data_IF_779087945005
#
_entry.id   IF_779087945005
#
_cell.length_a   1.000
_cell.length_b   1.000
_cell.length_c   1.000
_cell.angle_alpha   90.00
_cell.angle_beta   90.00
_cell.angle_gamma   90.00
#
_symmetry.space_group_name_H-M   'P 1'
#
loop_
_entity.id
_entity.type
_entity.pdbx_description
1 polymer ?
#
# COMPACT_ATOMS: atom_id res chain seq x y z
N UNK A 1 7.29 -7.16 66.33
CA UNK A 1 6.73 -6.22 65.02
C UNK A 1 7.04 -6.72 63.84
N UNK A 2 5.71 -7.15 63.53
CA UNK A 2 5.27 -7.51 61.85
C UNK A 2 5.71 -6.22 61.05
N UNK A 3 6.10 -6.34 59.75
CA UNK A 3 5.46 -5.82 58.56
C UNK A 3 5.42 -6.81 57.55
N UNK A 4 4.05 -5.76 57.20
CA UNK A 4 3.40 -6.80 56.18
C UNK A 4 3.62 -5.82 55.21
N UNK A 5 4.50 -6.53 54.20
CA UNK A 5 4.67 -6.30 52.72
C UNK A 5 3.42 -6.40 51.74
N UNK A 6 2.19 -5.55 51.52
CA UNK A 6 1.39 -5.90 50.59
C UNK A 6 1.90 -5.76 49.24
N UNK A 7 2.17 -6.84 48.19
CA UNK A 7 2.20 -6.79 46.95
C UNK A 7 1.08 -6.53 46.40
N UNK A 8 1.05 -5.44 46.07
CA UNK A 8 -0.20 -4.68 44.98
C UNK A 8 0.62 -5.52 43.16
N UNK A 9 -0.25 -7.00 43.47
CA UNK A 9 -0.50 -7.23 41.72
C UNK A 9 -1.33 -6.48 40.63
N UNK A 10 -0.49 -5.32 40.09
CA UNK A 10 -1.18 -4.69 38.86
C UNK A 10 -1.25 -5.97 38.04
N UNK A 11 -3.01 -6.52 38.21
CA UNK A 11 -3.18 -7.15 36.66
C UNK A 11 -3.12 -5.94 35.67
N UNK A 12 -2.64 -6.77 34.89
CA UNK A 12 -2.18 -6.16 33.51
C UNK A 12 -3.00 -7.07 32.60
N UNK A 13 -4.43 -6.33 32.18
CA UNK A 13 -5.78 -7.11 31.12
C UNK A 13 -4.81 -7.00 29.92
N UNK A 14 -4.14 -8.72 29.52
CA UNK A 14 -3.70 -8.60 28.24
C UNK A 14 -4.93 -8.74 27.70
N UNK A 15 -5.09 -7.53 26.81
CA UNK A 15 -6.11 -7.99 25.62
C UNK A 15 -5.83 -8.46 24.75
N UNK A 16 -4.71 -9.61 24.48
CA UNK A 16 -4.49 -10.08 23.28
C UNK A 16 -5.59 -10.16 22.20
N UNK A 17 -5.19 -9.92 21.28
CA UNK A 17 -6.24 -9.77 19.95
C UNK A 17 -5.97 -11.12 19.45
N UNK A 18 -7.46 -11.48 18.93
CA UNK A 18 -7.24 -12.69 18.40
C UNK A 18 -6.45 -12.82 17.03
N UNK A 19 -5.35 -13.96 17.00
CA UNK A 19 -4.82 -14.00 15.51
C UNK A 19 -5.07 -14.54 14.51
N UNK A 20 -5.21 -13.72 13.25
CA UNK A 20 -6.02 -14.02 11.81
C UNK A 20 -4.91 -15.20 11.35
N UNK A 21 -6.00 -16.74 11.17
CA UNK A 21 -5.54 -17.85 10.80
C UNK A 21 -6.34 -18.18 9.33
N UNK A 22 -7.42 -17.63 9.14
CA UNK A 22 -8.27 -17.65 7.65
C UNK A 22 -7.48 -16.78 6.61
N UNK A 23 -8.04 -17.29 5.78
CA UNK A 23 -8.03 -16.43 4.24
C UNK A 23 -8.85 -16.37 3.55
N UNK A 24 -9.17 -15.26 2.44
CA UNK A 24 -10.61 -15.12 1.68
C UNK A 24 -11.11 -16.20 0.62
N UNK A 25 -12.00 -16.68 0.82
CA UNK A 25 -12.95 -16.85 -0.01
C UNK A 25 -13.31 -16.79 -1.09
N UNK A 26 -13.79 -17.78 -2.27
CA UNK A 26 -14.40 -17.47 -3.49
C UNK A 26 -16.02 -16.33 -2.66
N UNK A 27 -16.62 -16.94 -2.30
CA UNK A 27 -18.16 -16.48 -1.52
C UNK A 27 -17.78 -15.44 -0.98
N UNK A 28 -17.02 -15.21 0.03
CA UNK A 28 -16.42 -14.15 0.62
C UNK A 28 -16.34 -12.94 -0.04
N UNK A 29 -15.13 -12.71 -1.26
CA UNK A 29 -14.98 -12.14 -2.39
C UNK A 29 -15.88 -11.80 -3.05
N UNK A 30 -16.71 -12.74 -4.03
CA UNK A 30 -18.17 -12.57 -4.68
C UNK A 30 -18.91 -11.39 -4.48
N UNK A 31 -19.36 -11.67 -3.01
CA UNK A 31 -20.14 -11.17 -2.07
C UNK A 31 -19.65 -9.26 -1.49
N UNK A 32 -18.10 -9.02 -2.29
CA UNK A 32 -18.17 -7.10 -1.64
C UNK A 32 -18.40 -7.02 -2.29
N UNK A 33 -18.48 -5.27 -1.84
CA UNK A 33 -18.68 -4.43 -3.30
C UNK A 33 -17.20 -3.34 -2.92
N UNK A 34 -16.87 -2.83 -3.84
CA UNK A 34 -16.01 -1.91 -3.79
C UNK A 34 -16.04 -0.36 -2.69
N UNK A 35 -16.89 -0.43 -2.34
CA UNK A 35 -17.05 0.45 -0.88
C UNK A 35 -16.62 -0.10 0.04
N UNK A 36 -16.94 -1.30 0.04
CA UNK A 36 -16.67 -1.88 1.27
C UNK A 36 -15.07 -2.35 1.38
N UNK A 37 -14.64 -3.01 0.32
CA UNK A 37 -12.96 -2.93 0.22
C UNK A 37 -12.55 -1.65 0.43
N UNK A 38 -12.92 -0.72 -0.27
CA UNK A 38 -12.40 0.38 0.47
C UNK A 38 -12.39 1.08 1.95
N UNK A 39 -13.65 0.67 2.41
CA UNK A 39 -13.86 0.81 3.78
C UNK A 39 -12.82 0.10 4.57
N UNK A 40 -12.62 -1.18 4.42
CA UNK A 40 -11.58 -1.83 4.72
C UNK A 40 -10.03 -1.42 4.84
N UNK A 41 -9.53 -0.62 3.73
CA UNK A 41 -8.20 -0.20 3.60
C UNK A 41 -8.20 0.72 4.16
N UNK A 42 -9.48 2.04 4.63
CA UNK A 42 -9.20 2.76 5.80
C UNK A 42 -9.04 2.78 6.56
N UNK A 43 -10.02 1.37 7.13
CA UNK A 43 -9.48 0.98 8.53
C UNK A 43 -8.56 0.29 8.58
N UNK A 44 -8.02 -0.13 7.75
CA UNK A 44 -6.88 -1.30 7.67
C UNK A 44 -5.41 0.20 8.00
N UNK A 45 -5.67 1.11 7.40
CA UNK A 45 -4.42 2.10 7.58
C UNK A 45 -4.39 2.87 8.86
N UNK A 46 -5.87 3.04 9.26
CA UNK A 46 -5.87 3.96 10.66
C UNK A 46 -4.83 2.90 11.51
N UNK A 47 -5.50 1.61 11.72
CA UNK A 47 -4.84 0.71 12.58
C UNK A 47 -3.56 0.47 12.25
N UNK A 48 -2.84 0.50 11.41
CA UNK A 48 -1.17 1.09 10.77
C UNK A 48 -0.80 2.09 11.28
N UNK A 49 -1.13 3.33 11.07
CA UNK A 49 -0.60 4.46 11.58
C UNK A 49 -0.83 4.65 13.02
N UNK A 50 -1.82 3.94 14.07
CA UNK A 50 -2.18 3.91 15.67
C UNK A 50 -1.24 2.42 15.82
N UNK A 51 -0.57 1.86 15.56
CA UNK A 51 0.22 0.41 16.15
C UNK A 51 -0.88 -0.63 16.62
N UNK A 52 -2.07 -0.62 15.97
CA UNK A 52 -3.09 -1.43 16.09
C UNK A 52 -3.33 -2.11 15.17
N UNK A 53 -2.41 -2.87 14.03
CA UNK A 53 -2.68 -3.76 13.62
C UNK A 53 -2.76 -4.97 13.92
N UNK A 54 -4.03 -6.34 13.04
CA UNK A 54 -4.01 -7.39 13.25
C UNK A 54 -3.05 -8.38 13.34
N UNK A 55 -2.73 -9.51 14.75
CA UNK A 55 -1.97 -10.64 14.31
C UNK A 55 -2.33 -11.59 13.56
N UNK A 56 -1.60 -11.38 12.65
CA UNK A 56 -1.87 -12.69 11.54
C UNK A 56 -0.91 -14.08 11.56
N UNK A 57 -1.14 -15.21 11.75
CA UNK A 57 -0.07 -16.31 11.26
C UNK A 57 -0.09 -16.33 9.92
N UNK A 58 1.07 -15.87 9.37
CA UNK A 58 0.98 -15.79 7.68
C UNK A 58 1.75 -17.39 7.16
N UNK A 59 2.09 -18.35 8.28
CA UNK A 59 2.54 -19.51 7.89
C UNK A 59 1.05 -20.45 7.74
N UNK A 60 0.48 -20.04 8.48
CA UNK A 60 -1.03 -20.53 8.58
C UNK A 60 -1.66 -20.39 6.77
N UNK A 61 -2.03 -19.11 6.70
CA UNK A 61 -2.50 -18.65 5.54
C UNK A 61 -1.23 -18.99 4.36
N UNK A 62 -0.22 -18.90 4.13
CA UNK A 62 0.57 -19.70 3.10
C UNK A 62 0.15 -21.08 2.42
N UNK A 63 -0.20 -21.51 3.59
CA UNK A 63 -0.84 -23.16 3.46
C UNK A 63 -1.85 -23.26 3.05
N UNK A 64 -2.70 -22.11 3.45
CA UNK A 64 -4.53 -22.23 3.37
C UNK A 64 -4.82 -21.72 2.25
N UNK A 65 -4.08 -20.86 1.58
CA UNK A 65 -3.91 -19.63 0.54
C UNK A 65 -3.27 -20.97 -0.79
N UNK A 66 -2.37 -21.77 -0.78
CA UNK A 66 -1.94 -22.58 -1.49
C UNK A 66 -3.32 -23.46 -2.86
N UNK A 67 -3.63 -23.13 -2.44
CA UNK A 67 -4.81 -23.95 -3.84
C UNK A 67 -5.26 -23.20 -4.58
N UNK A 68 -5.53 -21.95 -3.99
CA UNK A 68 -6.19 -20.80 -4.46
C UNK A 68 -6.42 -19.25 -3.72
N UNK A 69 -6.09 -18.26 -4.28
CA UNK A 69 -6.51 -16.94 -3.75
C UNK A 69 -7.77 -16.45 -4.43
N UNK A 70 -8.23 -15.15 -3.45
CA UNK A 70 -9.65 -14.77 -3.70
C UNK A 70 -8.86 -12.94 -3.50
N UNK A 71 -8.51 -11.85 -3.77
CA UNK A 71 -8.18 -10.90 -3.15
C UNK A 71 -8.79 -10.01 -3.94
N UNK A 72 -9.28 -9.11 -2.72
CA UNK A 72 -10.46 -7.97 -3.05
C UNK A 72 -9.87 -7.29 -3.69
N UNK A 73 -8.64 -6.55 -3.96
CA UNK A 73 -8.06 -5.46 -4.85
C UNK A 73 -6.59 -5.61 -5.40
N UNK A 74 -6.63 -4.85 -6.12
CA UNK A 74 -5.29 -4.54 -6.63
C UNK A 74 -4.12 -3.31 -6.37
N UNK A 75 -3.69 -3.08 -5.82
CA UNK A 75 -2.78 -2.07 -5.05
C UNK A 75 -1.16 -1.38 -6.63
N UNK A 76 -1.61 -0.59 -7.11
CA UNK A 76 -0.14 0.12 -7.35
C UNK A 76 0.62 0.98 -6.80
N UNK A 77 2.05 -0.06 -6.56
CA UNK A 77 2.57 1.15 -5.71
C UNK A 77 4.06 1.22 -6.38
N UNK A 78 4.96 2.18 -5.40
CA UNK A 78 6.38 2.22 -6.02
C UNK A 78 6.93 0.52 -5.02
N UNK A 79 8.28 0.54 -5.86
CA UNK A 79 8.75 -0.05 -5.71
C UNK A 79 9.87 0.32 -4.16
N UNK A 80 9.86 1.15 -3.46
CA UNK A 80 10.31 2.24 -2.25
C UNK A 80 9.89 0.49 -1.32
N UNK A 81 11.37 0.21 -1.16
CA UNK A 81 11.06 -1.20 0.39
C UNK A 81 10.91 -0.21 1.69
N UNK A 82 10.31 0.77 1.82
CA UNK A 82 9.87 1.61 2.81
C UNK A 82 8.01 1.37 3.76
N UNK A 83 7.85 0.71 1.97
CA UNK A 83 6.22 1.13 1.87
C UNK A 83 5.64 -0.15 1.34
N UNK A 84 5.73 -0.88 2.69
CA UNK A 84 5.39 -2.35 3.04
C UNK A 84 3.26 -2.34 2.30
N UNK A 85 3.17 -2.77 1.03
CA UNK A 85 1.30 -2.47 1.16
C UNK A 85 0.56 -3.07 1.85
N UNK A 86 0.56 -4.63 2.35
CA UNK A 86 -0.04 -4.99 2.93
C UNK A 86 0.04 -4.98 4.00
N UNK A 87 1.02 -4.47 4.87
CA UNK A 87 0.80 -3.48 6.28
C UNK A 87 0.46 -2.43 6.31
N UNK A 88 0.82 -1.51 5.22
CA UNK A 88 -0.01 -0.22 5.35
C UNK A 88 -1.59 0.10 5.05
N UNK A 89 -1.97 -1.01 4.40
CA UNK A 89 -3.37 -1.41 5.03
C UNK A 89 -4.10 -2.38 5.67
N UNK A 90 -3.18 -2.93 6.54
CA UNK A 90 -3.23 -3.86 7.51
C UNK A 90 -3.74 -5.21 6.23
N UNK A 91 -3.21 -5.84 5.59
CA UNK A 91 -4.12 -6.68 5.14
C UNK A 91 -3.71 -8.18 5.15
N UNK A 92 -3.98 -9.42 5.21
CA UNK A 92 -3.33 -10.90 5.32
C UNK A 92 -2.62 -10.76 3.72
N UNK A 93 -2.16 -12.40 4.11
CA UNK A 93 -1.64 -13.36 3.12
C UNK A 93 -2.80 -13.36 1.94
N UNK A 94 -2.82 -13.02 0.71
CA UNK A 94 -3.80 -13.21 -0.63
C UNK A 94 -5.18 -12.43 -0.56
N UNK A 95 -5.05 -11.24 0.77
CA UNK A 95 -5.87 -10.53 0.36
C UNK A 95 -6.10 -9.44 -0.35
N UNK A 96 -4.94 -9.11 -1.21
CA UNK A 96 -4.40 -8.66 -2.18
C UNK A 96 -3.74 -8.51 -3.00
N UNK A 97 -3.72 -8.21 -4.53
CA UNK A 97 -2.49 -7.70 -5.61
C UNK A 97 -1.70 -6.65 -5.20
N UNK A 98 0.02 -6.74 -5.59
CA UNK A 98 0.09 -5.86 -5.54
C UNK A 98 1.15 -5.20 -6.93
N UNK A 99 1.14 -4.96 -7.66
CA UNK A 99 1.98 -4.08 -8.47
C UNK A 99 2.99 -3.17 -7.93
N UNK A 100 4.10 -3.30 -8.45
CA UNK A 100 5.29 -2.18 -7.96
C UNK A 100 6.32 -1.94 -9.32
N UNK A 101 5.93 -0.72 -9.53
CA UNK A 101 7.55 -0.15 -9.89
C UNK A 101 8.17 1.16 -9.60
N UNK A 102 9.16 1.69 -9.83
CA UNK A 102 9.61 3.08 -9.11
C UNK A 102 8.18 4.41 -9.99
N UNK A 103 8.09 4.75 -8.90
CA UNK A 103 7.20 5.80 -9.38
C UNK A 103 5.50 6.05 -9.39
N UNK A 104 5.19 4.90 -8.84
CA UNK A 104 4.07 3.81 -9.39
C UNK A 104 3.45 4.61 -10.13
N UNK A 105 3.73 4.24 -11.95
CA UNK A 105 3.54 5.11 -12.62
C UNK A 105 2.75 3.42 -13.51
N UNK A 106 1.92 3.74 -14.63
CA UNK A 106 1.05 2.66 -15.36
C UNK A 106 2.00 2.17 -16.68
N UNK A 107 2.22 1.34 -17.08
CA UNK A 107 2.83 0.38 -18.30
C UNK A 107 1.86 -0.48 -18.89
N UNK A 108 1.95 -0.80 -19.72
CA UNK A 108 1.11 -2.18 -20.78
C UNK A 108 0.94 -3.24 -19.85
N UNK A 109 2.10 -3.41 -19.21
CA UNK A 109 2.77 -5.03 -18.29
C UNK A 109 1.82 -4.63 -17.15
N UNK A 110 1.59 -3.30 -16.74
CA UNK A 110 0.96 -3.17 -14.96
C UNK A 110 -0.70 -3.29 -15.84
N UNK A 111 -0.90 -2.48 -16.63
CA UNK A 111 -2.79 -2.64 -16.87
C UNK A 111 -2.79 -4.00 -17.28
N UNK A 112 -2.44 -4.51 -17.94
CA UNK A 112 -2.67 -6.13 -17.84
C UNK A 112 -2.81 -6.55 -16.94
N UNK A 113 -1.91 -6.26 -15.63
CA UNK A 113 -1.90 -7.50 -14.59
C UNK A 113 -3.31 -6.71 -13.54
N UNK A 114 -3.27 -5.48 -13.76
CA UNK A 114 -4.84 -4.70 -13.28
C UNK A 114 -5.98 -5.19 -13.88
N UNK A 115 -5.81 -5.31 -15.51
CA UNK A 115 -7.32 -6.52 -16.39
C UNK A 115 -7.26 -7.96 -15.61
N UNK A 116 -6.39 -8.67 -15.38
CA UNK A 116 -5.79 -9.65 -15.03
C UNK A 116 -6.82 -9.67 -13.44
N UNK A 117 -6.15 -8.70 -12.48
CA UNK A 117 -6.92 -9.16 -10.88
C UNK A 117 -7.91 -8.85 -11.01
N UNK A 118 -8.60 -7.57 -11.96
CA UNK A 118 -10.31 -7.27 -11.91
C UNK A 118 -11.11 -8.41 -12.78
N UNK A 119 -10.62 -8.93 -13.96
CA UNK A 119 -11.92 -9.44 -15.03
C UNK A 119 -11.61 -10.69 -14.31
N UNK A 120 -10.23 -11.34 -14.67
CA UNK A 120 -9.99 -12.85 -13.96
C UNK A 120 -10.04 -13.56 -13.02
N UNK A 121 -8.77 -12.77 -12.13
CA UNK A 121 -9.70 -12.93 -10.49
C UNK A 121 -10.51 -12.50 -9.81
N UNK A 122 -11.21 -11.58 -10.32
CA UNK A 122 -12.78 -11.23 -9.57
C UNK A 122 -12.56 -9.73 -8.36
N UNK A 123 -10.77 -9.23 -8.17
CA UNK A 123 -11.07 -7.97 -7.24
C UNK A 123 -11.70 -7.05 -7.82
N UNK A 124 -12.26 -6.23 -6.72
CA UNK A 124 -13.71 -5.36 -6.71
C UNK A 124 -12.81 -3.70 -6.62
N UNK A 125 -11.88 -3.48 -6.53
CA UNK A 125 -11.02 -2.13 -6.34
C UNK A 125 -9.65 -2.24 -7.08
N UNK A 126 -9.54 -0.92 -7.81
CA UNK A 126 -8.01 -0.48 -8.25
C UNK A 126 -7.07 0.65 -6.78
N UNK A 127 -6.54 0.55 -6.77
CA UNK A 127 -5.76 1.81 -5.98
C UNK A 127 -4.36 2.01 -6.13
N UNK A 128 -4.39 3.56 -6.58
CA UNK A 128 -2.76 3.76 -6.44
C UNK A 128 -2.27 4.46 -5.53
N UNK A 129 -1.08 3.99 -5.17
CA UNK A 129 -0.79 4.71 -3.88
C UNK A 129 0.69 5.27 -4.22
N UNK A 130 0.37 6.15 -4.29
CA UNK A 130 1.82 7.33 -4.06
C UNK A 130 2.91 6.99 -2.35
N UNK A 131 4.26 7.67 -2.47
CA UNK A 131 4.87 7.73 -1.23
C UNK A 131 5.35 9.57 -0.67
N UNK A 132 5.73 9.60 0.35
CA UNK A 132 6.77 11.12 -0.12
C UNK A 132 8.09 10.65 0.06
N UNK A 133 8.98 11.71 -0.38
CA UNK A 133 10.42 11.36 -0.69
C UNK A 133 10.54 10.40 -2.23
N UNK A 134 10.02 10.19 -2.62
CA UNK A 134 10.33 9.35 -4.05
C UNK A 134 11.10 9.70 -5.02
N UNK A 135 11.98 8.58 -4.16
CA UNK A 135 13.31 8.78 -5.38
C UNK A 135 13.11 8.88 -6.92
N UNK A 136 12.23 8.51 -7.56
CA UNK A 136 11.69 8.27 -8.74
C UNK A 136 11.54 9.86 -9.20
N UNK A 137 10.16 10.15 -8.78
CA UNK A 137 9.85 11.90 -8.92
C UNK A 137 10.72 12.73 -8.70
N UNK A 138 11.51 12.51 -7.75
CA UNK A 138 12.32 13.30 -7.42
C UNK A 138 13.68 13.36 -8.87
N UNK A 139 13.84 12.02 -9.38
CA UNK A 139 14.40 12.10 -10.50
C UNK A 139 14.12 12.70 -11.78
N UNK A 140 12.77 12.41 -12.09
CA UNK A 140 11.87 12.90 -12.65
C UNK A 140 11.58 14.59 -12.63
N UNK A 141 11.59 15.26 -11.54
CA UNK A 141 12.01 16.56 -11.53
C UNK A 141 13.67 16.89 -11.75
N UNK A 142 14.59 16.49 -11.24
CA UNK A 142 15.76 16.34 -11.71
C UNK A 142 16.33 16.24 -13.17
N UNK A 143 15.43 15.53 -13.94
CA UNK A 143 15.89 15.17 -15.41
C UNK A 143 16.76 14.29 -15.53
N UNK A 144 17.00 13.17 -14.70
CA UNK A 144 17.94 12.44 -14.57
C UNK A 144 18.32 11.56 -15.68
N UNK A 145 19.49 11.29 -16.30
CA UNK A 145 19.86 10.22 -17.50
C UNK A 145 20.79 9.54 -17.19
N UNK A 146 20.16 7.93 -17.10
CA UNK A 146 20.69 7.20 -16.47
C UNK A 146 20.23 5.79 -17.05
N UNK A 147 21.04 5.38 -18.11
CA UNK A 147 20.19 3.80 -18.77
C UNK A 147 19.10 3.66 -18.81
N UNK A 148 18.35 3.25 -18.43
CA UNK A 148 16.98 2.21 -18.46
C UNK A 148 16.04 3.11 -17.85
N UNK A 149 16.41 3.94 -16.33
CA UNK A 149 15.83 4.77 -15.28
C UNK A 149 15.46 5.90 -16.54
N UNK A 150 16.31 6.37 -17.59
CA UNK A 150 15.60 7.39 -18.06
C UNK A 150 14.18 7.48 -18.88
N UNK A 151 14.03 6.25 -19.42
CA UNK A 151 12.85 5.77 -20.20
C UNK A 151 11.76 5.47 -19.07
N UNK A 152 12.13 5.58 -18.17
CA UNK A 152 10.74 5.22 -16.53
C UNK A 152 10.64 6.17 -16.51
N UNK A 153 11.86 7.34 -15.71
CA UNK A 153 11.51 8.35 -15.19
C UNK A 153 10.57 9.54 -16.70
N UNK A 154 10.22 9.14 -18.32
CA UNK A 154 9.52 9.79 -18.62
C UNK A 154 8.27 9.44 -17.97
N UNK A 155 7.77 8.21 -18.15
CA UNK A 155 6.63 8.11 -17.71
C UNK A 155 6.07 9.13 -16.01
N UNK A 156 6.61 9.98 -15.46
CA UNK A 156 6.08 10.77 -14.29
C UNK A 156 6.39 12.22 -14.84
N UNK A 157 7.41 12.24 -16.09
CA UNK A 157 7.06 13.75 -16.42
C UNK A 157 5.73 14.27 -16.84
N UNK A 158 4.54 13.40 -16.90
CA UNK A 158 3.33 14.31 -17.46
C UNK A 158 3.09 14.67 -15.77
N UNK A 159 3.34 14.18 -14.69
CA UNK A 159 3.05 14.85 -13.03
C UNK A 159 4.09 15.73 -12.85
N UNK A 160 5.36 15.81 -13.94
CA UNK A 160 5.86 17.26 -13.00
C UNK A 160 5.24 18.38 -14.20
N UNK A 161 4.84 18.23 -15.35
CA UNK A 161 3.99 19.74 -15.99
C UNK A 161 2.46 19.48 -15.38
N UNK A 162 1.90 19.12 -14.98
CA UNK A 162 0.45 18.68 -14.32
C UNK A 162 0.91 19.90 -13.26
N UNK A 163 2.41 20.15 -12.62
CA UNK A 163 2.98 20.51 -11.44
C UNK A 163 3.23 22.50 -11.85
N UNK A 164 3.02 22.22 -13.15
CA UNK A 164 4.39 23.67 -13.63
C UNK A 164 3.60 24.90 -12.88
N UNK A 165 2.41 25.19 -12.28
CA UNK A 165 1.81 26.52 -11.71
C UNK A 165 2.44 26.30 -9.99
N UNK A 166 2.86 25.28 -9.36
CA UNK A 166 3.58 25.45 -8.40
C UNK A 166 4.20 26.72 -7.73
N UNK A 167 3.80 27.03 -6.42
CA UNK A 167 4.49 28.40 -6.20
C UNK A 167 5.51 28.30 -5.99
N UNK A 168 6.80 28.50 -5.66
CA UNK A 168 8.28 28.65 -5.24
C UNK A 168 9.03 27.72 -5.87
N UNK A 169 10.19 26.93 -5.54
CA UNK A 169 11.36 26.56 -6.19
C UNK A 169 10.68 25.10 -6.71
N UNK A 170 10.61 24.92 -7.76
CA UNK A 170 10.20 23.73 -8.49
C UNK A 170 11.51 22.77 -9.10
N UNK A 171 12.46 22.28 -7.34
CA UNK A 171 13.42 21.32 -7.62
C UNK A 171 12.96 20.39 -6.37
N UNK A 172 13.97 18.80 -6.44
CA UNK A 172 14.02 18.01 -5.61
C UNK A 172 14.69 17.89 -4.10
N UNK A 173 14.60 19.33 -4.39
CA UNK A 173 15.13 19.83 -2.64
C UNK A 173 13.92 20.57 -1.92
N UNK A 174 13.00 20.77 -2.66
CA UNK A 174 11.82 21.28 -2.21
C UNK A 174 10.99 20.36 -2.10
N UNK A 175 10.95 19.71 -1.04
CA UNK A 175 9.99 18.72 -0.19
C UNK A 175 8.51 18.92 -0.81
N UNK A 176 7.85 20.26 -0.55
CA UNK A 176 6.65 20.52 -0.73
C UNK A 176 6.36 20.50 -2.08
N UNK A 177 6.96 20.59 -2.99
CA UNK A 177 6.98 20.67 -4.97
C UNK A 177 7.33 18.73 -5.30
N UNK A 178 8.05 18.16 -4.20
CA UNK A 178 7.86 17.16 -4.62
C UNK A 178 6.73 15.80 -4.18
N UNK A 179 6.38 16.59 -2.94
CA UNK A 179 4.94 15.97 -2.18
C UNK A 179 3.65 16.33 -3.77
N UNK A 180 3.85 17.67 -4.21
CA UNK A 180 2.63 18.20 -5.09
C UNK A 180 2.83 17.29 -6.45
N UNK A 181 4.46 16.99 -6.94
CA UNK A 181 4.59 16.49 -7.79
C UNK A 181 3.99 14.45 -8.19
N UNK A 182 4.53 14.03 -6.38
CA UNK A 182 3.89 12.65 -5.86
C UNK A 182 2.43 12.85 -6.04
N UNK A 183 1.42 13.50 -5.48
CA UNK A 183 0.52 13.64 -5.35
C UNK A 183 -0.56 13.84 -7.20
N UNK A 184 0.17 14.55 -8.11
CA UNK A 184 -0.01 14.53 -9.20
C UNK A 184 -0.04 13.54 -10.43
N UNK A 185 1.04 12.68 -9.79
CA UNK A 185 1.42 11.42 -10.48
C UNK A 185 0.58 10.24 -9.84
N UNK A 186 0.20 10.23 -9.02
CA UNK A 186 -1.02 9.45 -8.48
C UNK A 186 -2.46 9.97 -8.98
N UNK A 187 -2.85 11.08 -9.58
CA UNK A 187 -4.08 11.48 -10.54
C UNK A 187 -3.77 11.03 -11.73
N UNK A 188 -2.43 10.90 -12.49
CA UNK A 188 -2.44 10.82 -13.94
C UNK A 188 -2.53 9.31 -13.86
N UNK A 189 -1.42 8.63 -12.88
CA UNK A 189 -1.40 6.89 -13.27
C UNK A 189 -2.94 6.52 -13.35
#
# INVERSE_FOLDING_TARGET
KENSEVSSKKQQSNNEKATITHVMTKEQQEALTPDQVLNEFIEGNKRFNTRNSIPRDLSIQARKSAPGQYPKAVVLSCLDSRVPVEDVFDQGLGDIFVGRVAGNFVNEDLLGSMEFACKVAGAKLIVVMGHQHCGAVKGAIDDVKLGNITAMLAKIKPAVEMSKDFPGEKNSKNNEFVKHVSENNVKYA
#
